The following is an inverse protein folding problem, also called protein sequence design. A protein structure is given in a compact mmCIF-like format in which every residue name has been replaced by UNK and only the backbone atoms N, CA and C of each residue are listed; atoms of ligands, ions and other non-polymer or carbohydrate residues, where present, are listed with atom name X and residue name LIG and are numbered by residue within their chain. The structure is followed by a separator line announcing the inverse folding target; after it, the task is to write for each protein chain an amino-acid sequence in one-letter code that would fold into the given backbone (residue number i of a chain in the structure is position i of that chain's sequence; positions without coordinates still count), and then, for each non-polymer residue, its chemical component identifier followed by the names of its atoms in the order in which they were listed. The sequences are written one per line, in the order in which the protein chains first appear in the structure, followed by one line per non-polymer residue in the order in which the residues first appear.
data_IF_480897256312
#
_entry.id   IF_480897256312
#
_cell.length_a   1.000
_cell.length_b   1.000
_cell.length_c   1.000
_cell.angle_alpha   90.00
_cell.angle_beta   90.00
_cell.angle_gamma   90.00
#
_symmetry.space_group_name_H-M   'P 1'
#
loop_
_entity.id
_entity.type
_entity.pdbx_description
1 polymer ?
#
# COMPACT_ATOMS: atom_id res chain seq x y z
N UNK A 1 6.87 22.83 14.60
CA UNK A 1 7.69 23.24 13.46
C UNK A 1 8.65 22.66 13.26
N UNK A 2 9.47 21.91 13.83
CA UNK A 2 10.60 21.42 13.90
C UNK A 2 10.67 20.60 13.33
N UNK A 3 9.63 19.68 13.26
CA UNK A 3 9.68 18.17 11.50
C UNK A 3 9.58 18.84 10.29
N UNK A 4 8.98 19.85 10.05
CA UNK A 4 9.14 20.40 8.79
C UNK A 4 10.46 21.40 8.50
N UNK A 5 11.22 21.49 9.36
CA UNK A 5 13.23 21.54 9.70
C UNK A 5 13.83 20.23 9.34
N UNK A 6 13.25 19.15 10.25
CA UNK A 6 14.16 18.06 10.27
C UNK A 6 13.88 17.30 8.74
N UNK A 7 12.51 17.31 8.16
CA UNK A 7 11.99 16.69 6.91
C UNK A 7 12.44 17.83 5.26
N UNK A 8 12.97 19.30 6.05
CA UNK A 8 13.59 20.25 5.00
C UNK A 8 12.09 20.07 4.05
N UNK A 9 10.81 19.83 4.25
CA UNK A 9 9.41 20.30 3.78
C UNK A 9 9.32 21.75 2.72
N UNK A 10 9.78 22.79 4.07
CA UNK A 10 9.52 24.31 3.23
C UNK A 10 11.29 24.48 3.11
N UNK A 11 12.45 24.17 2.88
CA UNK A 11 13.72 24.44 2.63
C UNK A 11 13.75 24.81 1.10
N UNK A 12 13.92 26.26 0.90
CA UNK A 12 14.57 26.67 -0.30
C UNK A 12 16.12 26.56 -0.44
N UNK A 13 16.53 24.81 -0.68
CA UNK A 13 17.67 24.34 -1.14
C UNK A 13 17.88 24.15 -2.55
N UNK A 14 16.95 24.43 -3.56
CA UNK A 14 16.97 24.18 -5.40
C UNK A 14 16.34 22.78 -5.30
N UNK A 15 15.82 22.28 -4.03
CA UNK A 15 15.15 20.64 -4.22
C UNK A 15 13.94 20.71 -5.51
N UNK A 16 14.30 19.44 -6.04
CA UNK A 16 13.36 19.17 -7.26
C UNK A 16 12.70 17.83 -6.64
N UNK A 17 11.33 17.39 -6.76
CA UNK A 17 10.94 15.59 -6.34
C UNK A 17 11.95 15.13 -7.61
N UNK A 18 11.99 14.34 -7.43
CA UNK A 18 12.75 12.97 -8.52
C UNK A 18 11.23 12.68 -9.43
N UNK A 19 11.84 12.49 -10.39
CA UNK A 19 10.73 12.48 -11.63
C UNK A 19 9.66 11.53 -11.28
N UNK A 20 10.27 9.99 -10.59
CA UNK A 20 9.93 9.05 -10.55
C UNK A 20 8.53 9.15 -9.49
N UNK A 21 8.40 10.29 -8.61
CA UNK A 21 7.60 10.39 -7.07
C UNK A 21 6.51 11.26 -8.21
N UNK A 22 6.47 11.89 -8.92
CA UNK A 22 6.04 12.53 -9.86
C UNK A 22 4.79 12.11 -10.72
N UNK A 23 5.28 11.15 -10.94
CA UNK A 23 4.67 10.14 -12.49
C UNK A 23 4.09 8.76 -11.40
N UNK A 24 4.51 8.84 -10.43
CA UNK A 24 4.05 6.88 -9.76
C UNK A 24 3.26 7.27 -8.15
N UNK A 25 2.73 8.59 -7.77
CA UNK A 25 1.94 8.52 -6.89
C UNK A 25 0.87 9.10 -7.30
N UNK A 26 -0.47 7.89 -7.07
CA UNK A 26 -1.28 7.97 -7.41
C UNK A 26 -2.29 9.02 -6.58
N UNK A 27 -2.61 10.04 -7.21
CA UNK A 27 -3.09 11.09 -6.94
C UNK A 27 -3.34 12.38 -7.51
N UNK A 28 -4.71 12.96 -7.17
CA UNK A 28 -4.79 14.21 -8.40
C UNK A 28 -6.08 15.29 -7.59
N UNK A 29 -6.03 16.19 -7.89
CA UNK A 29 -7.77 17.25 -7.84
C UNK A 29 -8.33 17.32 -9.21
N UNK A 30 -9.78 16.68 -8.77
CA UNK A 30 -10.41 16.13 -10.12
C UNK A 30 -11.32 17.41 -10.39
N UNK A 31 -12.22 18.30 -9.11
CA UNK A 31 -12.77 19.40 -9.15
C UNK A 31 -12.98 19.54 -7.79
N UNK A 32 -14.21 19.73 -7.29
CA UNK A 32 -15.01 20.25 -6.03
C UNK A 32 -16.23 20.10 -5.34
N UNK A 33 -16.44 19.60 -4.68
CA UNK A 33 -18.19 19.54 -3.66
C UNK A 33 -18.80 20.49 -4.25
N UNK A 34 -20.05 20.07 -3.60
CA UNK A 34 -20.93 21.11 -3.51
C UNK A 34 -21.04 22.46 -2.70
N UNK A 35 -20.11 22.69 -1.69
CA UNK A 35 -19.69 23.31 -0.86
C UNK A 35 -18.11 24.08 -1.49
N UNK A 36 -17.70 23.98 -2.74
CA UNK A 36 -16.52 24.07 -3.35
C UNK A 36 -14.99 23.82 -2.53
N UNK A 37 -15.15 22.86 -1.92
CA UNK A 37 -14.38 21.90 -0.95
C UNK A 37 -13.39 21.08 -2.02
N UNK A 38 -12.08 20.80 -2.59
CA UNK A 38 -11.79 20.49 -3.55
C UNK A 38 -11.88 19.23 -3.25
N UNK A 39 -11.98 17.83 -3.91
CA UNK A 39 -11.76 16.61 -3.92
C UNK A 39 -10.54 16.13 -4.86
N UNK A 40 -10.06 15.55 -4.21
CA UNK A 40 -8.43 14.41 -4.20
C UNK A 40 -9.14 13.06 -4.66
N UNK A 41 -8.47 12.65 -5.80
CA UNK A 41 -8.42 11.21 -6.08
C UNK A 41 -7.34 10.49 -5.87
N UNK A 42 -7.49 9.12 -5.48
CA UNK A 42 -6.19 8.32 -5.13
C UNK A 42 -6.39 6.48 -5.72
N UNK A 43 -6.18 6.43 -6.49
CA UNK A 43 -5.95 5.59 -7.21
C UNK A 43 -5.04 4.37 -6.49
N UNK A 44 -5.59 3.92 -5.56
CA UNK A 44 -4.90 3.51 -4.22
C UNK A 44 -4.00 1.96 -4.56
N UNK A 45 -4.81 1.18 -5.91
CA UNK A 45 -3.93 -0.27 -6.23
C UNK A 45 -2.47 0.85 -7.18
N UNK A 46 -2.42 1.50 -7.73
CA UNK A 46 -1.36 2.77 -8.30
C UNK A 46 -0.31 2.51 -7.66
N UNK A 47 -0.63 2.79 -6.07
CA UNK A 47 0.93 2.82 -5.19
C UNK A 47 1.74 1.88 -5.37
N UNK A 48 2.57 1.83 -5.54
CA UNK A 48 4.01 0.87 -5.49
C UNK A 48 4.67 0.99 -4.40
N UNK A 49 4.51 1.43 -3.52
CA UNK A 49 5.23 1.65 -2.18
C UNK A 49 6.68 1.09 -2.19
N UNK A 50 6.65 -0.50 -1.84
CA UNK A 50 8.13 -1.04 -2.12
C UNK A 50 8.93 -0.69 -3.47
N UNK A 51 8.45 -0.41 -4.77
CA UNK A 51 8.82 0.35 -5.78
C UNK A 51 9.65 1.59 -5.74
N UNK A 52 8.75 2.41 -4.47
CA UNK A 52 9.82 3.80 -4.54
C UNK A 52 10.22 3.61 -3.65
N UNK A 53 10.30 3.08 -2.42
CA UNK A 53 11.48 2.92 -1.30
C UNK A 53 12.87 2.31 -2.22
N UNK A 54 12.73 1.42 -2.91
CA UNK A 54 13.70 0.90 -3.89
C UNK A 54 14.16 2.44 -4.45
N UNK A 55 13.47 2.85 -4.89
CA UNK A 55 13.77 3.66 -5.90
C UNK A 55 14.79 5.62 -5.46
N UNK A 56 14.13 5.71 -4.38
CA UNK A 56 13.91 6.77 -3.74
C UNK A 56 14.09 6.83 -2.53
N UNK A 57 14.80 7.89 -1.76
CA UNK A 57 14.83 8.25 -0.60
C UNK A 57 13.45 7.81 0.47
N UNK A 58 12.98 7.73 1.53
CA UNK A 58 12.42 7.75 2.43
C UNK A 58 12.16 9.06 2.67
N UNK A 59 13.53 9.64 3.37
CA UNK A 59 13.14 11.34 3.23
C UNK A 59 12.50 11.94 2.06
N UNK A 60 12.93 11.75 0.94
CA UNK A 60 12.35 12.30 -0.70
C UNK A 60 10.77 12.28 -0.84
N UNK A 61 10.35 10.95 -0.24
CA UNK A 61 9.15 10.52 -0.49
C UNK A 61 8.34 11.43 0.25
N UNK A 62 8.50 11.10 1.65
CA UNK A 62 7.91 12.27 2.70
C UNK A 62 7.84 13.70 2.54
N UNK A 63 8.93 14.56 2.01
CA UNK A 63 9.46 15.60 1.64
C UNK A 63 8.28 15.65 0.47
N UNK A 64 8.05 14.74 -0.57
CA UNK A 64 7.08 15.25 -2.04
C UNK A 64 5.92 14.92 -1.27
N UNK A 65 5.28 14.03 -0.67
CA UNK A 65 3.76 13.99 -0.41
C UNK A 65 3.46 15.21 0.95
N UNK A 66 4.05 15.37 1.90
CA UNK A 66 3.60 16.86 2.27
C UNK A 66 3.30 18.07 1.61
N UNK A 67 4.56 18.38 0.71
CA UNK A 67 4.52 19.09 -0.09
C UNK A 67 3.13 18.79 -1.14
N UNK A 68 2.43 17.88 -1.46
CA UNK A 68 1.43 17.97 -2.26
C UNK A 68 0.45 18.35 -1.17
N UNK A 69 0.66 17.50 -0.19
CA UNK A 69 -0.73 18.02 1.05
C UNK A 69 -0.55 19.65 1.13
N UNK A 70 0.74 20.32 1.02
CA UNK A 70 0.21 21.56 1.09
C UNK A 70 -0.25 22.51 -0.34
N UNK A 71 0.37 21.96 -1.08
CA UNK A 71 -0.45 22.21 -2.40
C UNK A 71 -1.76 21.96 -2.38
N UNK A 72 -2.56 20.91 -1.56
CA UNK A 72 -3.84 20.98 -2.01
C UNK A 72 -4.46 21.60 -0.87
N UNK A 73 -4.20 22.02 0.20
CA UNK A 73 -4.27 22.74 1.10
C UNK A 73 -5.06 24.42 0.61
N UNK A 74 -3.26 24.92 -0.30
CA UNK A 74 -3.30 26.19 -0.78
C UNK A 74 -4.60 26.14 -1.17
N UNK A 75 -4.80 25.11 -2.70
CA UNK A 75 -6.65 25.29 -3.83
C UNK A 75 -7.45 25.67 -2.24
N UNK A 76 -7.52 24.93 -1.43
CA UNK A 76 -8.64 24.60 -0.54
C UNK A 76 -8.86 26.11 0.14
N UNK A 77 -7.94 26.50 0.64
CA UNK A 77 -7.36 28.23 0.62
C UNK A 77 -7.99 29.37 -0.15
N UNK A 78 -8.10 28.87 -1.04
CA UNK A 78 -8.19 29.70 -2.03
C UNK A 78 -9.93 29.60 -2.55
N UNK A 79 -10.23 28.71 -2.64
CA UNK A 79 -11.56 27.99 -2.56
C UNK A 79 -12.56 28.45 -1.55
N UNK A 80 -11.75 28.69 -0.51
CA UNK A 80 -12.62 29.34 0.78
C UNK A 80 -12.78 30.95 0.76
N UNK A 81 -12.00 31.59 -0.02
CA UNK A 81 -12.03 32.91 -0.29
C UNK A 81 -13.37 33.01 -1.15
N UNK A 82 -14.03 32.11 -2.05
CA UNK A 82 -14.50 32.20 -2.81
C UNK A 82 -16.47 32.03 -2.22
N UNK A 83 -16.42 30.39 -1.86
CA UNK A 83 -17.17 29.87 -1.36
C UNK A 83 -17.28 29.77 -0.20
N UNK A 84 -16.63 30.69 0.90
CA UNK A 84 -16.49 30.65 2.13
C UNK A 84 -15.83 29.27 3.40
N UNK A 85 -15.77 29.37 4.60
CA UNK A 85 -15.17 28.49 5.70
C UNK A 85 -15.08 27.31 5.38
N UNK A 86 -16.37 26.33 4.69
CA UNK A 86 -16.82 24.99 4.03
C UNK A 86 -16.08 24.64 3.34
N UNK A 87 -15.25 25.42 2.52
CA UNK A 87 -14.41 24.93 1.51
C UNK A 87 -13.41 25.02 1.47
N UNK A 88 -12.79 25.14 2.90
CA UNK A 88 -11.01 25.47 3.58
C UNK A 88 -10.73 23.64 4.06
N UNK A 89 -11.66 22.74 4.00
CA UNK A 89 -11.14 21.23 3.94
C UNK A 89 -10.99 20.34 2.73
N UNK A 90 -9.54 19.50 2.66
CA UNK A 90 -10.17 18.36 1.52
C UNK A 90 -10.65 17.36 1.51
N UNK A 91 -11.95 17.09 0.62
CA UNK A 91 -12.39 15.70 0.37
C UNK A 91 -11.52 14.65 -0.47
N UNK A 92 -11.43 13.62 0.05
CA UNK A 92 -10.71 12.32 -0.60
C UNK A 92 -11.51 10.88 -0.96
N UNK A 93 -11.47 10.87 -2.27
CA UNK A 93 -12.14 9.30 -2.68
C UNK A 93 -10.36 8.59 -3.03
N UNK A 94 -10.81 7.39 -2.30
CA UNK A 94 -9.76 6.49 -2.39
C UNK A 94 -10.23 5.11 -2.82
N UNK A 95 -9.56 5.23 -4.37
CA UNK A 95 -10.20 4.03 -5.19
C UNK A 95 -9.11 2.06 -4.49
N UNK A 96 -9.95 1.46 -3.86
CA UNK A 96 -9.45 0.21 -3.34
C UNK A 96 -9.71 -0.77 -4.63
N UNK A 97 -10.05 -0.55 -5.80
CA UNK A 97 -10.28 -1.47 -6.78
C UNK A 97 -8.37 -1.93 -6.77
N UNK A 98 -8.53 -3.09 -7.26
CA UNK A 98 -7.30 -4.11 -7.19
C UNK A 98 -6.17 -4.14 -6.16
N UNK A 99 -6.76 -3.37 -4.79
CA UNK A 99 -5.94 -3.45 -3.71
C UNK A 99 -5.06 -4.78 -3.29
N UNK A 100 -3.75 -4.47 -2.84
CA UNK A 100 -3.08 -5.84 -2.72
C UNK A 100 -2.37 -5.58 -1.48
N UNK A 101 -2.60 -6.34 -0.50
CA UNK A 101 -2.33 -6.09 0.51
C UNK A 101 -0.29 -6.83 0.73
N UNK A 102 0.01 -7.26 -0.46
CA UNK A 102 1.47 -7.70 -0.18
C UNK A 102 2.59 -6.50 -0.19
N UNK A 103 2.00 -5.40 0.12
CA UNK A 103 2.87 -4.16 -0.41
C UNK A 103 3.28 -3.49 1.08
N UNK A 104 2.02 -3.62 1.91
CA UNK A 104 1.68 -3.66 2.82
C UNK A 104 2.41 -4.73 4.24
N UNK A 105 3.06 -6.01 3.57
CA UNK A 105 3.37 -6.86 4.59
C UNK A 105 4.76 -6.92 4.69
N UNK A 106 5.61 -5.91 3.72
CA UNK A 106 6.68 -5.58 3.87
C UNK A 106 7.12 -4.40 4.62
N UNK A 107 8.17 -4.88 6.02
CA UNK A 107 8.58 -4.17 6.87
C UNK A 107 8.96 -2.25 6.52
N UNK A 108 9.57 -2.71 5.82
CA UNK A 108 10.07 -0.84 5.04
C UNK A 108 8.80 -0.17 4.39
N UNK A 109 7.74 -0.87 4.26
CA UNK A 109 6.67 -0.72 3.22
C UNK A 109 5.58 0.19 4.60
N UNK A 110 5.08 -1.18 5.43
CA UNK A 110 4.75 -0.39 6.61
C UNK A 110 4.67 0.42 7.03
N UNK A 111 6.19 0.31 7.88
CA UNK A 111 7.34 1.76 8.37
C UNK A 111 6.98 2.89 8.16
N UNK A 112 6.89 3.11 6.49
CA UNK A 112 6.74 4.18 5.65
C UNK A 112 5.43 4.30 5.82
N UNK A 113 4.55 3.89 5.49
CA UNK A 113 2.78 3.88 5.59
C UNK A 113 2.83 4.28 7.10
N UNK A 114 3.19 3.85 7.83
CA UNK A 114 2.80 4.10 9.66
C UNK A 114 3.36 5.67 9.89
N UNK A 115 4.77 5.65 9.35
CA UNK A 115 5.45 7.25 9.90
C UNK A 115 4.76 8.40 8.78
N UNK A 116 4.06 7.72 7.89
CA UNK A 116 3.21 8.94 6.90
C UNK A 116 1.58 9.13 7.61
N UNK A 117 0.85 8.34 8.23
CA UNK A 117 -0.19 8.59 8.96
C UNK A 117 0.15 9.20 9.74
N UNK A 118 1.19 8.71 10.80
CA UNK A 118 1.58 9.64 11.91
C UNK A 118 1.79 11.04 11.81
N UNK A 119 2.94 11.19 10.84
CA UNK A 119 2.78 12.88 10.19
C UNK A 119 1.58 13.72 9.86
N UNK A 120 0.94 12.28 8.94
CA UNK A 120 -0.13 13.74 9.11
C UNK A 120 -1.46 14.03 9.89
N UNK A 121 -1.51 13.04 10.48
CA UNK A 121 -2.38 13.38 12.13
C UNK A 121 -2.12 14.13 12.92
N UNK A 122 -0.48 14.40 13.56
CA UNK A 122 0.58 15.37 14.15
C UNK A 122 0.74 16.47 13.65
N UNK A 123 0.05 16.95 11.96
CA UNK A 123 1.01 18.36 11.48
C UNK A 123 -0.11 18.16 10.45
N UNK A 124 -1.52 18.29 10.55
CA UNK A 124 -1.97 18.12 9.76
C UNK A 124 -3.72 18.18 9.96
N UNK A 125 -3.60 18.97 11.24
CA UNK A 125 -5.28 18.74 11.64
C UNK A 125 -6.50 19.11 11.56
N UNK A 126 -7.34 18.41 10.98
CA UNK A 126 -8.76 18.63 10.50
C UNK A 126 -8.58 19.00 9.18
N UNK A 127 -7.65 18.99 8.04
CA UNK A 127 -7.36 19.12 6.76
C UNK A 127 -8.88 18.09 5.92
N UNK A 128 -8.99 16.90 6.44
CA UNK A 128 -10.13 16.11 5.77
C UNK A 128 -11.64 16.15 6.12
N UNK A 129 -12.32 16.60 4.97
CA UNK A 129 -13.76 16.96 5.41
C UNK A 129 -14.30 15.72 5.16
N UNK A 130 -14.20 14.84 4.57
CA UNK A 130 -14.62 13.43 3.81
C UNK A 130 -13.50 12.36 3.45
N UNK A 131 -13.71 11.18 3.62
CA UNK A 131 -13.00 10.46 2.59
C UNK A 131 -13.68 9.15 1.99
N UNK A 132 -13.96 9.24 0.95
CA UNK A 132 -14.67 7.76 0.67
C UNK A 132 -13.99 6.74 0.13
N UNK A 133 -13.85 5.55 1.01
CA UNK A 133 -12.62 4.46 0.67
C UNK A 133 -13.81 3.66 -0.41
N UNK A 134 -13.90 3.36 -1.82
CA UNK A 134 -14.73 2.61 -2.62
C UNK A 134 -13.80 1.44 -3.44
N UNK A 135 -14.96 0.78 -3.20
CA UNK A 135 -14.58 -0.77 -3.73
C UNK A 135 -13.64 -1.96 -2.54
N UNK A 136 -13.67 -1.11 -1.69
CA UNK A 136 -13.05 -2.16 -0.51
C UNK A 136 -13.60 -3.29 -0.81
N UNK A 137 -11.98 -4.53 -0.85
CA UNK A 137 -12.34 -5.86 -1.00
C UNK A 137 -12.10 -5.88 0.62
N UNK A 138 -12.49 -7.54 1.17
CA UNK A 138 -12.70 -8.14 2.42
C UNK A 138 -10.71 -7.69 3.26
N UNK A 139 -10.17 -8.41 2.38
CA UNK A 139 -8.55 -7.88 2.78
C UNK A 139 -8.16 -6.41 3.24
N UNK A 140 -8.82 -5.81 2.76
CA UNK A 140 -8.47 -4.16 3.25
C UNK A 140 -9.17 -3.88 4.92
N UNK A 141 -9.98 -4.64 5.72
CA UNK A 141 -10.27 -4.67 6.87
C UNK A 141 -8.98 -4.81 7.70
N UNK A 142 -7.85 -5.30 7.02
CA UNK A 142 -6.41 -5.80 7.71
C UNK A 142 -5.34 -3.94 7.94
N UNK A 143 -5.78 -3.69 6.84
CA UNK A 143 -5.30 -2.51 6.46
C UNK A 143 -5.98 -1.14 6.91
N UNK A 144 -6.77 -1.50 7.48
CA UNK A 144 -8.42 -0.47 7.79
C UNK A 144 -7.98 -0.94 10.02
N UNK A 145 -7.38 -1.75 10.32
CA UNK A 145 -7.50 -1.71 11.62
C UNK A 145 -6.07 -1.23 11.58
N UNK A 146 -4.78 -1.20 10.93
CA UNK A 146 -3.64 -0.06 11.45
C UNK A 146 -4.08 0.86 11.58
N UNK A 147 -4.83 1.71 10.23
CA UNK A 147 -5.78 3.08 10.49
C UNK A 147 -5.90 3.40 12.24
N UNK A 148 -7.04 2.57 12.15
CA UNK A 148 -7.52 2.77 13.32
C UNK A 148 -6.72 2.88 14.68
N UNK A 149 -5.62 2.57 14.94
CA UNK A 149 -4.71 2.40 15.67
C UNK A 149 -3.77 3.71 15.84
N UNK A 150 -3.46 4.39 14.58
CA UNK A 150 -2.83 5.51 14.25
C UNK A 150 -3.85 6.69 14.37
N UNK A 151 -5.09 6.74 13.64
CA UNK A 151 -5.85 8.04 13.07
C UNK A 151 -6.37 8.56 14.31
N UNK A 152 -6.92 9.69 14.92
CA UNK A 152 -7.98 10.03 15.85
C UNK A 152 -9.33 9.43 15.24
N UNK A 153 -9.99 9.52 16.52
CA UNK A 153 -11.60 9.27 16.55
C UNK A 153 -12.40 9.91 15.70
N UNK A 154 -11.98 11.81 15.87
CA UNK A 154 -12.27 13.13 14.53
C UNK A 154 -11.63 12.47 13.11
N UNK A 155 -11.08 11.87 12.65
CA UNK A 155 -10.41 11.27 11.60
C UNK A 155 -11.44 10.49 11.08
N UNK A 156 -11.03 9.39 12.00
CA UNK A 156 -11.25 8.04 11.33
C UNK A 156 -13.23 8.35 11.41
N UNK A 157 -14.16 9.35 12.11
CA UNK A 157 -15.28 9.61 11.70
C UNK A 157 -16.02 10.18 10.37
N UNK A 158 -14.99 10.60 9.52
CA UNK A 158 -14.79 11.32 8.06
C UNK A 158 -14.36 9.82 7.01
N UNK A 159 -13.89 8.89 7.33
CA UNK A 159 -14.22 7.93 6.31
C UNK A 159 -15.74 6.89 6.18
N UNK A 160 -15.72 6.84 5.20
CA UNK A 160 -17.20 5.84 4.91
C UNK A 160 -16.37 5.14 3.80
N UNK A 161 -16.51 3.98 4.08
CA UNK A 161 -16.33 2.75 3.60
C UNK A 161 -17.24 2.03 2.72
N UNK A 162 -16.95 1.74 1.32
CA UNK A 162 -18.05 0.87 0.53
C UNK A 162 -17.39 -0.19 0.14
N UNK A 163 -17.85 -1.18 -0.13
CA UNK A 163 -17.83 -3.00 -0.88
C UNK A 163 -16.97 -2.14 -2.60
N UNK A 164 -17.23 -2.95 -3.30
CA UNK A 164 -17.13 -3.36 -4.74
C UNK A 164 -18.58 -3.08 -5.15
N UNK A 165 -19.63 -2.34 -4.64
CA UNK A 165 -20.68 -2.68 -5.02
C UNK A 165 -20.87 -1.03 -5.52
N UNK A 166 -21.29 -1.02 -6.81
CA UNK A 166 -21.01 1.01 -7.94
C UNK A 166 -22.42 1.11 -7.40
N UNK A 167 -23.73 0.37 -6.89
CA UNK A 167 -25.26 1.25 -6.68
C UNK A 167 -25.35 1.82 -5.62
N UNK A 168 -24.17 1.39 -5.02
CA UNK A 168 -24.34 2.08 -3.52
C UNK A 168 -23.35 3.07 -3.34
N UNK A 169 -21.95 3.50 -3.96
CA UNK A 169 -21.41 4.45 -4.16
C UNK A 169 -21.11 5.33 -5.03
N UNK A 170 -21.74 4.83 -6.11
CA UNK A 170 -21.90 6.02 -7.32
C UNK A 170 -23.14 6.96 -6.70
N UNK A 171 -24.36 6.64 -6.31
CA UNK A 171 -25.50 7.39 -5.22
C UNK A 171 -24.37 8.85 -4.93
N UNK A 172 -23.91 7.98 -3.77
CA UNK A 172 -23.16 8.81 -2.46
C UNK A 172 -22.16 9.77 -2.93
N UNK A 173 -21.20 9.24 -4.09
CA UNK A 173 -20.62 10.21 -4.67
C UNK A 173 -21.63 11.58 -5.29
N UNK A 174 -22.65 11.11 -6.24
CA UNK A 174 -23.35 12.22 -6.27
C UNK A 174 -24.04 13.27 -5.96
N UNK A 175 -24.54 12.49 -4.69
CA UNK A 175 -25.20 13.42 -3.39
C UNK A 175 -24.42 14.53 -2.94
N UNK A 176 -23.17 14.60 -2.89
CA UNK A 176 -21.62 14.91 -2.62
C UNK A 176 -21.11 15.92 -3.44
N UNK A 177 -20.90 15.58 -5.10
CA UNK A 177 -20.34 16.07 -5.76
C UNK A 177 -20.91 15.96 -7.02
N UNK A 178 -20.95 17.50 -7.89
CA UNK A 178 -21.67 17.64 -9.16
C UNK A 178 -20.96 16.59 -10.15
N UNK A 179 -21.56 15.67 -11.14
CA UNK A 179 -21.17 15.03 -12.43
C UNK A 179 -19.61 16.06 -13.14
N UNK A 180 -20.12 16.87 -13.15
CA UNK A 180 -19.39 17.86 -14.19
C UNK A 180 -17.69 18.09 -13.27
N UNK A 181 -17.59 17.57 -12.08
CA UNK A 181 -16.30 17.66 -11.28
C UNK A 181 -15.63 16.21 -10.59
N UNK A 182 -16.22 15.19 -10.95
CA UNK A 182 -15.49 14.20 -10.71
C UNK A 182 -15.13 13.08 -12.00
N UNK A 183 -14.35 12.16 -12.15
CA UNK A 183 -13.84 11.65 -13.24
C UNK A 183 -15.37 10.65 -14.00
N UNK A 184 -15.52 10.45 -15.00
CA UNK A 184 -16.09 9.54 -15.71
C UNK A 184 -16.10 7.96 -15.58
N UNK A 185 -15.14 7.40 -14.92
CA UNK A 185 -14.69 5.79 -14.84
C UNK A 185 -15.34 5.57 -13.25
N UNK A 186 -15.52 6.92 -12.11
CA UNK A 186 -16.01 7.11 -10.79
C UNK A 186 -17.49 7.29 -10.91
N UNK A 187 -18.18 7.27 -11.91
CA UNK A 187 -19.61 7.94 -12.28
C UNK A 187 -19.98 9.25 -12.70
N UNK A 188 -18.87 9.82 -12.89
CA UNK A 188 -18.65 11.43 -13.35
C UNK A 188 -19.20 11.61 -14.45
N UNK A 189 -18.58 12.81 -15.23
CA UNK A 189 -18.57 13.11 -16.69
C UNK A 189 -16.56 13.69 -17.53
N UNK A 190 -16.33 13.54 -16.35
CA UNK A 190 -14.80 14.57 -16.20
C UNK A 190 -14.22 13.45 -17.44
N UNK A 191 -13.61 13.51 -18.29
CA UNK A 191 -12.75 13.23 -19.28
C UNK A 191 -11.51 13.54 -20.03
N UNK A 192 -10.63 12.73 -20.51
CA UNK A 192 -9.27 13.69 -20.87
C UNK A 192 -9.54 14.02 -22.14
N UNK A 193 -8.91 15.23 -22.77
CA UNK A 193 -9.40 15.55 -24.02
C UNK A 193 -9.36 14.41 -25.30
N UNK A 194 -8.83 13.41 -25.00
CA UNK A 194 -8.70 12.36 -25.93
C UNK A 194 -9.53 10.67 -25.86
N UNK A 195 -10.79 11.61 -24.41
CA UNK A 195 -11.45 11.08 -24.16
C UNK A 195 -11.62 9.88 -22.79
N UNK A 196 -10.10 9.99 -22.56
CA UNK A 196 -9.70 9.03 -21.32
C UNK A 196 -10.71 8.72 -20.39
N UNK A 197 -11.71 8.14 -19.15
CA UNK A 197 -12.24 8.22 -18.46
C UNK A 197 -11.85 8.76 -16.98
N UNK A 198 -10.55 8.57 -17.25
CA UNK A 198 -9.75 8.00 -15.67
C UNK A 198 -9.16 9.45 -15.52
N UNK A 199 -9.23 10.45 -16.35
CA UNK A 199 -8.60 11.57 -16.11
C UNK A 199 -7.49 12.34 -16.10
N UNK A 200 -6.23 11.06 -16.85
CA UNK A 200 -4.49 11.32 -16.39
C UNK A 200 -4.52 12.36 -16.43
N UNK A 201 -4.34 13.49 -17.55
CA UNK A 201 -3.84 14.65 -16.93
C UNK A 201 -3.98 15.48 -15.53
N UNK A 202 -4.78 14.97 -15.20
CA UNK A 202 -5.31 15.57 -13.86
C UNK A 202 -5.14 14.79 -12.55
N UNK A 203 -5.20 13.38 -12.29
CA UNK A 203 -5.31 12.06 -11.76
C UNK A 203 -4.39 11.30 -12.19
N UNK A 204 -2.73 11.93 -11.95
CA UNK A 204 -1.67 10.93 -12.03
C UNK A 204 -2.19 9.18 -11.10
N UNK A 205 -2.03 8.15 -12.04
CA UNK A 205 -2.72 6.75 -11.92
C UNK A 205 -1.66 5.77 -10.98
N UNK A 206 -0.43 6.24 -11.11
CA UNK A 206 1.06 5.35 -11.05
C UNK A 206 1.05 4.42 -11.14
N UNK A 207 1.20 3.18 -10.90
CA UNK A 207 1.52 2.24 -11.49
C UNK A 207 3.16 1.24 -10.71
N UNK A 208 3.35 -0.04 -11.29
CA UNK A 208 4.77 -0.28 -10.94
C UNK A 208 5.62 0.42 -11.13
N UNK A 209 6.70 0.41 -10.60
CA UNK A 209 7.95 1.03 -10.53
C UNK A 209 8.76 0.27 -11.65
N UNK A 210 9.53 0.31 -12.58
CA UNK A 210 10.51 -0.01 -13.65
C UNK A 210 11.95 -0.32 -12.47
N UNK A 211 12.04 -2.20 -12.61
CA UNK A 211 12.97 -2.56 -12.01
C UNK A 211 14.47 -1.93 -12.06
N UNK A 212 14.36 -0.78 -13.26
CA UNK A 212 15.49 -0.75 -13.80
C UNK A 212 16.08 0.78 -13.10
N UNK A 213 14.99 0.74 -12.85
CA UNK A 213 14.66 2.45 -12.05
C UNK A 213 15.29 1.86 -9.75
N UNK A 214 15.30 0.78 -9.83
CA UNK A 214 15.71 0.26 -8.52
C UNK A 214 17.14 0.73 -7.85
N UNK A 215 17.50 1.28 -7.31
CA UNK A 215 19.12 1.87 -6.52
C UNK A 215 19.53 0.58 -6.46
N UNK A 216 20.73 -0.02 -7.56
CA UNK A 216 21.61 -1.12 -7.11
C UNK A 216 22.43 -1.19 -5.75
N UNK A 217 21.59 -2.02 -4.82
CA UNK A 217 22.90 -1.96 -3.50
C UNK A 217 23.33 -2.82 -3.69
N UNK A 218 24.60 -2.33 -3.42
CA UNK A 218 25.95 -3.41 -3.64
C UNK A 218 26.61 -3.92 -2.33
N UNK A 219 25.55 -4.20 -1.60
CA UNK A 219 25.55 -4.86 -0.64
C UNK A 219 24.37 -5.53 0.25
N UNK A 220 24.46 -6.52 0.58
CA UNK A 220 22.97 -7.13 1.27
C UNK A 220 22.91 -6.32 2.62
N UNK A 221 22.32 -5.43 2.52
CA UNK A 221 21.77 -4.50 3.55
C UNK A 221 20.55 -5.33 4.40
N UNK A 222 21.08 -6.29 5.13
CA UNK A 222 20.54 -6.59 6.36
C UNK A 222 19.47 -6.12 7.07
N UNK A 223 18.23 -5.83 7.29
CA UNK A 223 16.97 -5.82 8.64
C UNK A 223 17.85 -6.74 9.40
N UNK A 224 17.99 -5.81 10.78
CA UNK A 224 19.13 -6.61 12.05
C UNK A 224 17.77 -7.95 12.89
N UNK A 225 16.94 -8.81 11.57
CA UNK A 225 16.01 -9.45 12.40
C UNK A 225 15.84 -10.31 11.20
N UNK A 226 17.13 -10.55 9.80
CA UNK A 226 17.50 -11.59 9.03
C UNK A 226 18.60 -12.71 9.53
N UNK A 227 18.16 -14.63 9.16
CA UNK A 227 18.93 -15.21 9.35
C UNK A 227 19.41 -15.51 7.90
N UNK A 228 21.10 -15.36 8.30
CA UNK A 228 21.76 -15.90 7.57
C UNK A 228 22.12 -17.34 7.23
N UNK A 229 21.57 -18.24 6.38
CA UNK A 229 22.12 -19.37 6.04
C UNK A 229 22.95 -19.46 4.74
N UNK A 230 24.20 -20.71 4.49
CA UNK A 230 24.63 -20.90 3.32
C UNK A 230 24.00 -22.14 2.81
N UNK A 231 23.15 -22.25 1.87
CA UNK A 231 22.24 -23.51 1.33
C UNK A 231 23.81 -24.08 0.08
N UNK A 232 24.16 -25.02 0.42
CA UNK A 232 24.95 -25.97 -0.28
C UNK A 232 24.44 -26.15 -1.79
N UNK A 233 25.78 -26.50 -2.86
CA UNK A 233 25.37 -26.49 -3.99
C UNK A 233 24.74 -28.30 -3.68
N UNK A 234 23.25 -28.56 -4.88
CA UNK A 234 22.52 -29.79 -4.76
C UNK A 234 21.76 -29.76 -3.55
N UNK A 235 21.84 -29.07 -2.36
CA UNK A 235 20.75 -29.19 -1.01
C UNK A 235 19.90 -27.88 -1.47
N UNK A 236 18.81 -28.20 0.03
CA UNK A 236 17.85 -27.48 0.00
C UNK A 236 17.38 -27.65 1.44
N UNK A 237 17.12 -25.93 1.84
CA UNK A 237 16.60 -25.52 3.00
C UNK A 237 15.14 -26.12 3.68
N UNK A 238 14.60 -26.37 4.02
CA UNK A 238 12.92 -26.70 4.52
C UNK A 238 12.91 -25.71 5.92
N UNK A 239 11.69 -24.95 6.14
CA UNK A 239 11.47 -24.22 7.16
C UNK A 239 9.87 -24.70 7.60
N UNK A 240 10.04 -25.19 8.67
CA UNK A 240 8.68 -25.68 8.98
C UNK A 240 8.01 -24.83 10.04
N UNK A 241 6.48 -24.87 10.00
CA UNK A 241 5.75 -24.07 10.86
C UNK A 241 4.56 -24.60 11.02
N UNK A 242 4.09 -24.74 12.32
CA UNK A 242 2.80 -25.30 12.82
C UNK A 242 1.97 -24.40 13.10
N UNK A 243 0.63 -24.30 12.09
CA UNK A 243 -0.34 -23.38 12.35
C UNK A 243 -1.18 -23.80 12.94
N UNK A 244 -1.43 -23.50 14.29
CA UNK A 244 -2.70 -24.05 14.90
C UNK A 244 -4.14 -22.83 14.86
N UNK A 245 -3.75 -21.91 14.40
CA UNK A 245 -5.27 -21.43 14.06
C UNK A 245 -5.51 -21.00 12.64
N UNK A 246 -6.52 -21.40 12.26
CA UNK A 246 -6.75 -21.45 10.82
C UNK A 246 -6.80 -19.65 10.85
N UNK A 247 -6.88 -19.14 8.95
CA UNK A 247 -6.53 -18.05 8.22
C UNK A 247 -5.01 -17.06 9.02
N UNK A 248 -4.44 -17.73 9.44
CA UNK A 248 -3.55 -17.37 10.31
C UNK A 248 -2.13 -17.40 8.56
N UNK A 249 -1.68 -15.83 8.68
CA UNK A 249 -0.65 -15.68 7.22
C UNK A 249 0.69 -15.88 7.36
N UNK A 250 1.63 -16.57 6.36
CA UNK A 250 3.06 -16.69 6.50
C UNK A 250 3.80 -16.11 5.64
N UNK A 251 4.22 -14.89 6.24
CA UNK A 251 4.64 -13.94 5.50
C UNK A 251 6.66 -14.36 5.20
N UNK A 252 7.30 -13.61 4.11
CA UNK A 252 8.35 -14.13 3.97
C UNK A 252 9.36 -12.95 3.60
N UNK A 253 10.29 -12.88 3.59
CA UNK A 253 11.43 -11.60 3.39
C UNK A 253 12.56 -12.51 3.01
N UNK A 254 12.75 -12.43 1.50
CA UNK A 254 14.70 -12.91 1.09
C UNK A 254 15.33 -12.73 0.27
N UNK A 255 16.52 -12.43 0.28
CA UNK A 255 17.87 -12.07 -0.86
C UNK A 255 18.52 -12.82 -0.61
N UNK A 256 19.04 -13.81 -2.13
CA UNK A 256 20.56 -14.29 -2.21
C UNK A 256 21.77 -12.89 -1.93
N UNK A 257 23.16 -13.46 -1.92
CA UNK A 257 24.43 -12.36 -2.50
C UNK A 257 24.31 -12.41 -3.66
N UNK A 258 24.27 -13.41 -4.19
CA UNK A 258 24.42 -13.74 -6.03
C UNK A 258 23.59 -14.85 -6.63
N UNK A 259 22.89 -14.84 -7.75
CA UNK A 259 22.40 -16.02 -8.47
C UNK A 259 21.22 -15.83 -8.33
N UNK A 260 20.18 -16.88 -8.49
CA UNK A 260 18.21 -17.40 -8.26
C UNK A 260 18.50 -18.59 -7.34
N UNK A 261 17.58 -18.23 -6.61
CA UNK A 261 17.35 -19.54 -5.54
C UNK A 261 15.83 -19.67 -6.45
N UNK A 262 15.16 -21.19 -6.50
CA UNK A 262 13.88 -21.81 -6.14
C UNK A 262 13.44 -21.82 -4.74
N UNK A 263 12.28 -20.97 -4.56
CA UNK A 263 11.39 -21.02 -3.89
C UNK A 263 9.60 -21.38 -3.85
N UNK A 264 9.32 -22.09 -2.79
CA UNK A 264 8.25 -22.42 -2.74
C UNK A 264 7.02 -22.67 -1.38
N UNK A 265 6.31 -23.06 -1.36
CA UNK A 265 5.54 -23.65 -0.18
C UNK A 265 4.38 -24.73 0.27
N UNK A 266 4.56 -25.08 0.83
CA UNK A 266 3.49 -26.75 0.76
C UNK A 266 2.36 -26.66 1.74
N UNK A 267 1.60 -27.39 2.40
CA UNK A 267 1.12 -27.24 3.38
C UNK A 267 0.50 -28.94 4.00
N UNK A 268 0.67 -29.56 4.69
CA UNK A 268 0.68 -30.60 4.85
C UNK A 268 -0.61 -30.63 6.05
N UNK A 269 -1.40 -31.18 5.74
CA UNK A 269 -2.74 -31.51 6.90
C UNK A 269 -2.70 -32.20 8.12
N UNK A 270 -3.53 -32.66 8.64
CA UNK A 270 -3.50 -33.72 9.62
C UNK A 270 -3.50 -35.39 9.15
N UNK A 271 -3.79 -35.44 7.79
CA UNK A 271 -3.98 -36.92 7.55
C UNK A 271 -2.41 -36.83 6.27
N UNK A 272 -1.72 -35.84 6.53
CA UNK A 272 -0.58 -35.93 6.34
C UNK A 272 -0.53 -36.14 4.19
N UNK A 273 -1.73 -35.35 3.76
CA UNK A 273 -1.71 -34.65 2.70
C UNK A 273 -0.81 -33.85 2.17
N UNK A 274 -0.18 -33.24 1.43
CA UNK A 274 0.58 -32.60 1.01
C UNK A 274 -0.15 -31.92 0.00
N UNK A 275 -0.27 -30.31 -0.28
CA UNK A 275 -0.89 -29.69 -0.90
C UNK A 275 0.28 -28.22 -1.69
N UNK A 276 0.49 -27.98 -2.96
CA UNK A 276 1.53 -26.75 -3.38
C UNK A 276 0.46 -25.55 -3.23
N UNK A 277 1.25 -24.74 -2.26
CA UNK A 277 0.36 -23.91 -1.97
C UNK A 277 1.08 -22.57 -3.03
N UNK A 278 2.17 -23.15 -3.44
CA UNK A 278 2.92 -21.80 -3.95
C UNK A 278 3.92 -22.77 -5.01
N UNK A 279 3.86 -22.80 -6.23
CA UNK A 279 4.81 -23.88 -6.90
C UNK A 279 6.61 -23.05 -6.32
N UNK A 280 7.38 -24.44 -6.46
CA UNK A 280 8.51 -24.13 -5.97
C UNK A 280 9.33 -23.69 -7.75
N UNK A 281 9.71 -21.97 -7.85
CA UNK A 281 9.92 -21.53 -9.24
C UNK A 281 11.27 -21.33 -8.95
N UNK A 282 12.54 -20.82 -9.61
CA UNK A 282 13.17 -20.50 -9.48
C UNK A 282 12.70 -18.44 -9.44
N UNK A 283 13.69 -17.80 -8.33
CA UNK A 283 13.36 -16.40 -7.92
C UNK A 283 14.62 -15.53 -8.24
N UNK A 284 14.76 -14.83 -9.19
CA UNK A 284 15.98 -13.79 -8.85
C UNK A 284 16.63 -12.50 -7.75
N UNK A 285 15.93 -13.75 -6.66
CA UNK A 285 16.32 -12.67 -5.20
C UNK A 285 17.56 -12.16 -5.08
N UNK A 286 19.04 -12.15 -5.97
CA UNK A 286 19.69 -11.80 -6.02
C UNK A 286 20.29 -9.98 -6.51
N UNK A 287 19.00 -9.76 -7.44
CA UNK A 287 18.46 -8.90 -7.81
C UNK A 287 17.67 -7.97 -7.28
N UNK A 288 16.43 -8.81 -6.83
CA UNK A 288 15.85 -7.66 -5.96
C UNK A 288 15.02 -8.69 -5.08
N UNK A 289 14.99 -8.43 -3.61
CA UNK A 289 14.99 -8.81 -2.42
C UNK A 289 13.07 -9.44 -2.50
N UNK A 290 13.19 -10.59 -2.62
CA UNK A 290 11.68 -11.54 -2.52
C UNK A 290 11.01 -11.07 -1.58
N UNK A 291 9.53 -10.70 -1.55
CA UNK A 291 8.74 -10.41 -0.21
C UNK A 291 7.27 -11.12 -0.88
N UNK A 292 6.79 -11.21 0.21
CA UNK A 292 5.45 -12.10 0.25
C UNK A 292 4.60 -12.48 1.44
N UNK A 293 3.14 -12.70 1.33
CA UNK A 293 2.21 -13.09 2.03
C UNK A 293 1.62 -14.37 1.82
N UNK A 294 1.16 -15.47 2.52
CA UNK A 294 -0.18 -16.18 1.98
C UNK A 294 -0.75 -17.08 3.29
N UNK A 295 -2.03 -16.78 2.71
CA UNK A 295 -3.10 -17.06 3.92
C UNK A 295 -2.88 -18.56 4.37
N UNK A 296 -2.89 -19.26 5.36
CA UNK A 296 -3.02 -20.63 5.97
C UNK A 296 -4.25 -20.73 6.10
N UNK A 297 -5.08 -21.62 5.31
CA UNK A 297 -7.09 -21.54 5.43
C UNK A 297 -6.92 -22.66 6.35
N UNK A 298 -6.05 -23.54 6.71
CA UNK A 298 -6.18 -24.62 7.94
C UNK A 298 -5.06 -24.81 8.86
N UNK A 299 -5.31 -25.31 10.23
CA UNK A 299 -3.98 -25.41 10.29
C UNK A 299 -3.60 -26.85 10.22
N UNK A 300 -2.55 -26.76 10.29
CA UNK A 300 -1.63 -27.63 9.82
C UNK A 300 0.28 -27.44 9.57
N UNK A 301 1.07 -28.06 9.24
CA UNK A 301 2.10 -28.23 9.40
C UNK A 301 2.83 -27.39 7.41
N UNK A 302 3.21 -26.37 7.42
CA UNK A 302 3.59 -25.43 6.23
C UNK A 302 5.04 -25.52 6.20
N UNK A 303 5.93 -25.64 4.97
CA UNK A 303 6.83 -26.38 4.92
C UNK A 303 7.16 -24.80 3.90
N UNK A 304 8.04 -24.01 4.23
CA UNK A 304 8.88 -23.30 2.91
C UNK A 304 9.99 -23.58 2.92
N UNK A 305 10.15 -23.51 0.91
CA UNK A 305 11.42 -24.62 0.74
C UNK A 305 12.03 -23.20 0.33
N UNK A 306 13.48 -23.79 0.56
CA UNK A 306 14.70 -22.52 -0.34
C UNK A 306 15.48 -24.09 -1.05
N UNK A 307 15.06 -23.97 -2.64
CA UNK A 307 16.22 -25.01 -3.08
C UNK A 307 17.19 -24.76 -3.99
N UNK A 308 18.35 -25.51 -3.93
CA UNK A 308 19.26 -25.01 -4.33
C UNK A 308 19.91 -26.50 -5.21
N UNK A 309 19.29 -27.31 -5.52
CA UNK A 309 19.54 -28.72 -5.79
C UNK A 309 19.67 -28.79 -7.12
N UNK A 310 19.13 -28.01 -7.78
CA UNK A 310 19.80 -27.68 -9.41
C UNK A 310 21.00 -26.83 -9.63
N UNK A 311 21.94 -26.56 -8.72
CA UNK A 311 22.90 -25.96 -8.58
C UNK A 311 24.35 -27.04 -8.80
N UNK A 312 24.96 -26.96 -9.65
CA UNK A 312 26.09 -28.18 -9.47
C UNK A 312 27.45 -27.74 -8.87
N UNK A 313 27.73 -26.26 -8.91
CA UNK A 313 29.10 -25.90 -8.43
C UNK A 313 28.91 -24.87 -7.53
N UNK A 314 27.52 -23.90 -7.31
CA UNK A 314 27.70 -23.13 -6.64
C UNK A 314 26.73 -23.16 -5.03
N UNK A 315 27.64 -22.37 -4.01
CA UNK A 315 26.70 -22.71 -2.34
C UNK A 315 25.89 -21.21 -3.23
N UNK A 316 24.53 -20.89 -2.19
CA UNK A 316 24.27 -19.87 -1.73
C UNK A 316 24.14 -19.11 -0.50
N UNK A 317 24.54 -18.27 0.04
CA UNK A 317 24.30 -17.39 0.72
C UNK A 317 22.82 -16.21 0.92
N UNK A 318 22.13 -17.07 1.67
CA UNK A 318 20.58 -16.33 1.30
C UNK A 318 20.67 -15.71 3.01
N UNK A 319 20.05 -14.77 2.80
CA UNK A 319 19.38 -13.97 3.78
C UNK A 319 17.90 -13.76 4.01
N UNK A 320 17.12 -14.70 4.84
CA UNK A 320 15.78 -14.64 5.01
C UNK A 320 15.38 -14.04 6.58
N UNK A 321 13.41 -13.82 6.29
CA UNK A 321 13.32 -13.65 7.31
C UNK A 321 11.48 -14.18 7.12
N UNK A 322 11.18 -15.19 7.81
CA UNK A 322 9.85 -15.97 7.53
C UNK A 322 8.86 -16.20 8.85
N UNK A 323 7.69 -15.98 9.54
CA UNK A 323 7.29 -15.67 10.22
C UNK A 323 5.89 -16.20 10.11
N UNK A 324 5.17 -16.69 11.23
CA UNK A 324 3.71 -16.59 11.20
C UNK A 324 3.18 -15.23 11.86
N UNK A 325 2.05 -14.96 11.47
CA UNK A 325 1.40 -14.06 11.73
C UNK A 325 -0.15 -15.01 11.93
N UNK A 326 -1.17 -14.30 13.34
CA UNK A 326 -2.08 -14.74 13.50
C UNK A 326 -3.04 -13.86 12.53
N UNK A 327 -4.40 -14.32 12.22
CA UNK A 327 -5.28 -14.10 11.31
C UNK A 327 -6.07 -12.94 12.23
N UNK A 328 -5.91 -11.89 11.30
CA UNK A 328 -6.81 -10.33 12.11
C UNK A 328 -8.02 -11.08 12.54
N UNK A 329 -8.57 -10.19 13.82
CA UNK A 329 -9.78 -10.75 14.37
C UNK A 329 -10.86 -10.21 13.49
N UNK A 330 -11.55 -11.92 13.91
CA UNK A 330 -12.83 -11.75 12.65
C UNK A 330 -13.61 -10.47 12.87
N UNK A 331 -13.80 -9.77 14.61
CA UNK A 331 -14.37 -9.17 14.57
C UNK A 331 -14.60 -7.39 14.04
N UNK A 332 -12.81 -6.92 13.10
CA UNK A 332 -12.60 -6.24 12.28
C UNK A 332 -13.18 -6.68 11.45
N UNK A 333 -13.63 -7.53 10.92
CA UNK A 333 -14.09 -7.52 9.27
C UNK A 333 -15.75 -7.37 9.73
N UNK A 334 -16.13 -7.63 11.31
CA UNK A 334 -17.56 -7.74 11.21
C UNK A 334 -17.61 -6.03 11.17
N UNK A 335 -16.43 -5.25 11.77
CA UNK A 335 -17.06 -3.98 12.35
C UNK A 335 -16.77 -3.01 10.94
N UNK A 336 -15.99 -3.61 10.08
CA UNK A 336 -16.34 -2.82 8.50
C UNK A 336 -17.50 -3.58 7.59
N UNK A 337 -18.34 -4.74 7.96
CA UNK A 337 -19.06 -4.76 7.44
C UNK A 337 -20.62 -4.12 8.35
N UNK A 338 -20.15 -3.67 9.86
CA UNK A 338 -21.16 -3.14 10.27
C UNK A 338 -21.22 -1.51 9.76
N UNK A 339 -20.10 -0.76 9.45
CA UNK A 339 -19.74 0.79 8.95
C UNK A 339 -20.69 0.12 7.59
N UNK A 340 -20.13 -0.06 6.68
CA UNK A 340 -20.67 -0.15 5.34
C UNK A 340 -21.72 -0.69 5.72
N UNK A 341 -22.78 -1.14 6.38
CA UNK A 341 -23.80 -1.90 6.43
C UNK A 341 -24.77 -0.67 7.72
N UNK A 342 -24.49 0.51 8.33
CA UNK A 342 -25.17 1.46 9.02
C UNK A 342 -25.66 2.60 7.99
N UNK A 343 -25.81 1.98 6.80
CA UNK A 343 -26.28 3.09 5.62
C UNK A 343 -27.09 2.50 4.89
N UNK A 344 -27.63 0.87 5.04
CA UNK A 344 -29.35 0.48 4.84
C UNK A 344 -30.23 1.60 5.76
#
# INVERSE_FOLDING_TARGET
MKWREEWSINKDDGWKPPQLLVDHIPCGICGYDKEGSPVVVIPVAGFDVCGLIKSVSPKDIVRYLAQKVDSYLEVARQSSLKHGPKASQINCIADLTDFNLRQFTWRPAAELVINLLQMYEANYPEILKSCFAINAPKVFAFAFNILKNILTGNTLSKFVIYKADPNKWKPALASFIDGDQYPAFLGGNLRDPDGDPRYTTKIVQGGKVPKEMYKKTDKLSLSEDMTLVNIKKGDKLQLKYTVTIPHSFIRWQFKTECHDIKFGILATDAENIQTVLMPIKKVACHEFEEIGVIKCKYPGEYTVVFDNSYSFIRSKKLAYNVHVTLPVNEKTIDTIDQIVNMEE
#
